data_IF_154513852363
#
_entry.id   IF_154513852363
#
_cell.length_a   1.000
_cell.length_b   1.000
_cell.length_c   1.000
_cell.angle_alpha   90.00
_cell.angle_beta   90.00
_cell.angle_gamma   90.00
#
_symmetry.space_group_name_H-M   'P 1'
#
loop_
_entity.id
_entity.type
_entity.pdbx_description
1 polymer ?
#
# COMPACT_ATOMS: atom_id res chain seq x y z
N UNK A 1 36.21 19.18 49.94
CA UNK A 1 35.22 19.92 49.69
C UNK A 1 35.03 20.20 47.98
N UNK A 2 33.61 20.04 47.29
CA UNK A 2 33.44 20.06 45.98
C UNK A 2 33.93 19.38 44.94
N UNK A 3 33.69 18.26 44.55
CA UNK A 3 31.72 18.41 44.27
C UNK A 3 31.58 18.56 42.33
N UNK A 4 31.50 17.38 41.73
CA UNK A 4 31.05 16.96 40.45
C UNK A 4 30.83 15.53 40.65
N UNK A 5 29.80 14.90 40.94
CA UNK A 5 28.60 14.78 40.11
C UNK A 5 28.56 14.98 38.35
N UNK A 6 28.96 13.40 37.74
CA UNK A 6 28.44 12.90 36.92
C UNK A 6 28.30 11.48 37.02
N UNK A 7 27.09 11.01 38.07
CA UNK A 7 26.11 9.89 37.70
C UNK A 7 25.69 10.11 36.44
N UNK A 8 26.20 8.17 36.04
CA UNK A 8 24.89 8.11 34.82
C UNK A 8 25.25 8.68 33.46
N UNK A 9 26.52 8.10 33.33
CA UNK A 9 26.72 7.66 31.64
C UNK A 9 25.68 6.24 31.40
N UNK A 10 24.34 6.37 31.27
CA UNK A 10 23.07 6.03 30.53
C UNK A 10 23.49 6.50 29.43
N UNK A 11 24.09 5.85 29.04
CA UNK A 11 23.83 5.91 27.11
C UNK A 11 22.50 5.84 26.96
N UNK A 12 22.01 6.36 26.54
CA UNK A 12 20.75 7.05 26.15
C UNK A 12 21.07 6.54 24.70
N UNK A 13 21.04 5.43 24.70
CA UNK A 13 20.31 5.00 23.60
C UNK A 13 18.86 5.53 23.13
N UNK A 14 18.86 6.59 22.99
CA UNK A 14 17.69 7.11 22.17
C UNK A 14 17.46 6.32 21.27
N UNK A 15 16.70 5.08 21.03
CA UNK A 15 15.88 4.41 20.33
C UNK A 15 15.35 5.87 19.28
N UNK A 16 15.56 5.87 18.70
CA UNK A 16 14.93 7.03 17.76
C UNK A 16 13.90 6.28 17.51
N UNK A 17 12.92 6.28 18.11
CA UNK A 17 11.17 5.81 18.17
C UNK A 17 11.12 6.03 16.77
N UNK A 18 11.10 5.03 15.83
CA UNK A 18 10.52 5.26 14.88
C UNK A 18 9.22 5.30 14.90
N UNK A 19 9.08 6.55 14.63
CA UNK A 19 7.71 7.24 14.73
C UNK A 19 6.50 6.43 13.90
N UNK A 20 5.82 5.48 14.95
CA UNK A 20 4.40 4.75 14.74
C UNK A 20 3.61 5.41 13.81
N UNK A 21 3.94 5.96 12.66
CA UNK A 21 3.45 6.91 11.46
C UNK A 21 2.42 5.50 11.38
N UNK A 22 1.60 5.07 11.51
CA UNK A 22 0.40 4.23 11.14
C UNK A 22 0.69 4.65 9.53
N UNK A 23 0.86 3.82 8.61
CA UNK A 23 1.17 4.59 7.28
C UNK A 23 -0.26 3.75 6.87
N UNK A 24 -1.47 5.13 7.10
CA UNK A 24 -2.48 4.60 6.17
C UNK A 24 -2.42 4.64 4.21
N UNK A 25 -2.61 3.03 4.02
CA UNK A 25 -2.42 3.27 2.41
C UNK A 25 -3.62 3.81 1.72
N UNK A 26 -3.29 4.36 0.84
CA UNK A 26 -4.68 4.85 0.04
C UNK A 26 -5.52 3.83 -0.05
N UNK A 27 -6.62 3.89 -0.28
CA UNK A 27 -7.48 2.63 -0.51
C UNK A 27 -7.66 2.74 -2.06
N UNK A 28 -7.59 4.00 -2.84
CA UNK A 28 -6.90 4.13 -4.15
C UNK A 28 -6.10 3.61 -4.98
N UNK A 29 -4.97 3.42 -3.51
CA UNK A 29 -3.81 2.48 -4.37
C UNK A 29 -3.24 1.39 -3.53
N UNK A 30 -4.24 0.15 -3.56
CA UNK A 30 -4.06 -0.66 -2.66
C UNK A 30 -2.61 -1.25 -3.10
N UNK A 31 -2.02 -1.07 -4.12
CA UNK A 31 -0.87 -1.69 -4.57
C UNK A 31 0.43 -0.89 -4.03
N UNK A 32 0.65 -0.41 -3.82
CA UNK A 32 1.85 0.74 -3.38
C UNK A 32 2.11 1.27 -1.91
N UNK A 33 2.99 1.26 -1.40
CA UNK A 33 3.43 2.58 -0.91
C UNK A 33 3.43 3.91 -1.41
N UNK A 34 2.50 4.99 -0.87
CA UNK A 34 2.48 6.14 -1.85
C UNK A 34 3.77 6.61 -2.53
N UNK A 35 3.28 7.16 -3.76
CA UNK A 35 4.68 7.71 -4.18
C UNK A 35 5.29 8.62 -3.39
N UNK A 36 6.76 8.32 -3.17
CA UNK A 36 7.83 9.53 -2.86
C UNK A 36 7.34 10.52 -3.11
N UNK A 37 7.05 11.22 -1.91
CA UNK A 37 6.84 12.76 -2.00
C UNK A 37 8.03 13.72 -3.44
N UNK A 38 7.56 13.40 -4.32
CA UNK A 38 8.72 14.39 -5.02
C UNK A 38 8.11 15.80 -4.93
N UNK A 39 9.54 16.44 -4.25
CA UNK A 39 9.31 18.21 -3.64
C UNK A 39 9.57 18.69 -4.98
N UNK A 40 8.76 19.34 -6.12
CA UNK A 40 8.88 19.90 -6.83
C UNK A 40 7.43 21.09 -6.69
N UNK A 41 7.19 20.86 -5.52
CA UNK A 41 6.49 22.36 -5.07
C UNK A 41 7.28 23.46 -5.40
N UNK A 42 6.32 23.65 -6.83
CA UNK A 42 6.68 25.33 -7.20
C UNK A 42 6.15 26.04 -6.11
N UNK A 43 7.19 27.19 -5.59
CA UNK A 43 6.92 28.07 -4.65
C UNK A 43 6.22 29.04 -5.43
N UNK A 44 4.96 28.96 -5.15
CA UNK A 44 4.29 30.32 -5.35
C UNK A 44 4.61 31.37 -4.84
N UNK A 45 5.27 32.93 -5.20
CA UNK A 45 5.76 34.11 -4.46
C UNK A 45 4.67 34.51 -3.90
N UNK A 46 4.82 35.08 -2.81
CA UNK A 46 3.75 35.68 -1.05
C UNK A 46 3.36 36.87 -1.94
N UNK A 47 1.79 37.17 -2.89
CA UNK A 47 1.06 37.65 -2.77
C UNK A 47 -1.00 36.82 -2.15
N UNK A 48 -1.48 37.69 -2.15
CA UNK A 48 -3.06 36.79 -2.11
C UNK A 48 -3.70 36.16 -3.67
N UNK A 49 -2.42 35.05 -3.35
CA UNK A 49 -2.57 33.81 -4.19
C UNK A 49 -3.85 33.08 -3.79
N UNK A 50 -5.18 32.95 -5.12
CA UNK A 50 -5.99 32.02 -4.91
C UNK A 50 -5.30 30.62 -5.20
N UNK A 51 -5.43 29.88 -4.10
CA UNK A 51 -4.03 28.59 -4.04
C UNK A 51 -5.51 27.52 -4.93
N UNK A 52 -4.76 27.63 -6.32
CA UNK A 52 -6.48 26.53 -7.08
C UNK A 52 -5.66 25.19 -6.51
N UNK A 53 -6.94 25.04 -6.01
CA UNK A 53 -6.99 23.28 -5.58
C UNK A 53 -7.58 22.30 -7.08
N UNK A 54 -6.80 21.50 -7.47
CA UNK A 54 -7.68 20.50 -8.20
C UNK A 54 -8.27 19.11 -7.44
N UNK A 55 -9.20 18.96 -8.03
CA UNK A 55 -9.76 17.36 -7.44
C UNK A 55 -8.75 16.20 -7.71
N UNK A 56 -9.27 14.79 -7.26
CA UNK A 56 -8.90 13.65 -7.87
C UNK A 56 -8.86 13.57 -9.66
N UNK A 57 -8.40 12.87 -10.00
CA UNK A 57 -8.15 13.08 -11.85
C UNK A 57 -7.54 13.90 -12.00
N UNK A 58 -7.72 15.25 -11.70
CA UNK A 58 -7.43 16.37 -12.35
C UNK A 58 -5.99 17.36 -12.11
N UNK A 59 -5.01 18.08 -12.34
CA UNK A 59 -3.80 18.27 -12.14
C UNK A 59 -3.79 19.70 -12.25
N UNK A 60 -2.61 20.53 -11.54
CA UNK A 60 -2.43 21.58 -12.05
C UNK A 60 -1.56 22.19 -13.12
N UNK A 61 -2.18 22.77 -14.16
CA UNK A 61 -1.41 23.12 -15.27
C UNK A 61 -1.52 24.30 -15.57
N UNK A 62 -1.06 25.61 -15.50
CA UNK A 62 -0.89 26.99 -15.74
C UNK A 62 -1.99 27.55 -15.41
N UNK A 63 -2.53 27.57 -14.08
CA UNK A 63 -3.64 27.57 -12.91
C UNK A 63 -4.74 27.59 -13.72
N UNK A 64 -4.59 26.62 -14.42
CA UNK A 64 -6.51 25.65 -14.51
C UNK A 64 -6.29 24.50 -13.94
N UNK A 65 -6.76 23.77 -13.60
CA UNK A 65 -7.36 22.31 -13.78
C UNK A 65 -7.51 21.68 -14.66
N UNK A 66 -6.97 20.57 -15.13
CA UNK A 66 -6.69 19.76 -16.27
C UNK A 66 -7.25 18.33 -15.92
N UNK A 67 -7.73 17.63 -16.44
CA UNK A 67 -7.92 16.24 -16.02
C UNK A 67 -6.55 15.27 -16.83
N UNK A 68 -6.33 14.07 -15.93
CA UNK A 68 -5.13 13.33 -15.91
C UNK A 68 -5.24 12.36 -17.54
N UNK A 69 -4.00 12.42 -18.17
CA UNK A 69 -4.25 11.78 -19.21
C UNK A 69 -4.40 10.13 -19.51
N UNK A 70 -4.28 9.47 -20.59
CA UNK A 70 -5.20 8.15 -20.26
C UNK A 70 -3.61 7.24 -19.68
N UNK A 71 -3.45 6.48 -18.69
CA UNK A 71 -3.22 5.73 -18.18
C UNK A 71 -2.12 6.72 -16.90
N UNK A 72 -2.98 7.58 -16.66
CA UNK A 72 -2.55 8.31 -15.44
C UNK A 72 -3.75 8.83 -14.34
N UNK A 73 -3.53 8.88 -13.22
CA UNK A 73 -4.47 9.00 -11.96
C UNK A 73 -3.95 9.95 -10.92
N UNK A 74 -4.89 10.37 -10.47
CA UNK A 74 -4.94 11.30 -9.03
C UNK A 74 -5.77 11.21 -7.88
N UNK A 75 -5.53 10.63 -7.00
CA UNK A 75 -6.65 10.15 -5.55
C UNK A 75 -7.07 11.25 -4.87
N UNK A 76 -7.85 11.05 -4.24
CA UNK A 76 -8.44 12.11 -3.41
C UNK A 76 -7.52 12.28 -2.62
N UNK A 77 -6.88 11.19 -1.92
CA UNK A 77 -6.04 11.75 -0.92
C UNK A 77 -4.71 12.47 -1.49
N UNK A 78 -4.09 11.85 -2.78
CA UNK A 78 -3.03 12.75 -3.74
C UNK A 78 -3.54 14.24 -3.47
N UNK A 79 -4.93 14.40 -4.11
CA UNK A 79 -5.30 15.66 -4.00
C UNK A 79 -5.44 16.58 -2.62
N UNK A 80 -6.12 16.01 -1.84
CA UNK A 80 -5.93 17.05 -0.12
C UNK A 80 -4.20 16.85 0.11
N UNK A 81 -3.29 16.24 0.14
CA UNK A 81 -2.36 16.31 0.25
C UNK A 81 -1.31 17.33 -0.29
N UNK A 82 -2.02 17.88 -1.43
CA UNK A 82 -1.65 19.04 -2.02
C UNK A 82 0.26 18.48 -2.99
N UNK A 83 0.78 17.89 -2.25
CA UNK A 83 1.96 17.40 -2.49
C UNK A 83 2.63 16.38 -3.73
N UNK A 84 1.43 16.04 -4.70
CA UNK A 84 1.49 15.45 -5.96
C UNK A 84 0.77 16.52 -7.19
N UNK A 85 1.14 17.71 -7.54
CA UNK A 85 0.35 18.72 -8.39
C UNK A 85 0.52 17.78 -9.73
N UNK A 86 0.57 16.79 -9.94
CA UNK A 86 0.69 16.04 -11.42
C UNK A 86 0.34 14.61 -11.17
N UNK A 87 -0.30 13.30 -12.28
CA UNK A 87 -0.92 12.32 -11.74
C UNK A 87 0.14 11.89 -12.03
N UNK A 88 0.02 10.66 -11.15
CA UNK A 88 0.67 9.30 -11.22
C UNK A 88 0.15 8.29 -12.41
N UNK A 89 1.74 7.59 -12.84
CA UNK A 89 1.33 6.66 -13.72
C UNK A 89 0.60 5.39 -13.31
N UNK A 90 -0.56 4.82 -13.88
CA UNK A 90 -1.19 3.57 -13.44
C UNK A 90 -0.18 2.33 -13.42
N UNK A 91 -0.64 1.47 -12.19
CA UNK A 91 0.63 0.15 -12.17
C UNK A 91 -0.17 -0.75 -13.41
N UNK A 92 0.91 -1.13 -13.78
CA UNK A 92 1.07 -2.41 -14.64
C UNK A 92 1.29 -3.83 -14.14
N UNK A 93 0.51 -5.08 -14.23
CA UNK A 93 0.50 -5.98 -13.45
C UNK A 93 1.87 -6.60 -13.59
N UNK A 94 2.53 -7.33 -12.79
CA UNK A 94 3.65 -7.88 -13.50
C UNK A 94 3.93 -9.36 -13.34
N UNK A 95 4.85 -10.49 -12.78
CA UNK A 95 4.61 -11.68 -12.88
C UNK A 95 3.52 -12.29 -11.89
N UNK A 96 2.71 -13.19 -12.18
CA UNK A 96 1.71 -13.80 -11.37
C UNK A 96 0.01 -13.03 -10.88
N UNK A 97 0.66 -11.72 -11.69
CA UNK A 97 -0.50 -10.37 -11.04
C UNK A 97 -1.24 -10.01 -12.56
N UNK A 98 -2.76 -10.39 -12.44
CA UNK A 98 -3.43 -9.70 -13.47
C UNK A 98 -4.48 -8.81 -12.77
N UNK A 99 -4.76 -7.88 -13.86
CA UNK A 99 -5.60 -6.70 -13.80
C UNK A 99 -7.00 -7.18 -13.18
N UNK A 100 -7.73 -6.88 -11.79
CA UNK A 100 -8.84 -7.18 -11.60
C UNK A 100 -9.61 -6.03 -11.73
N UNK A 101 -9.42 -4.94 -11.69
CA UNK A 101 -10.17 -3.47 -11.89
C UNK A 101 -9.54 -2.43 -12.75
N UNK A 102 -9.81 -1.71 -14.34
CA UNK A 102 -8.89 -1.08 -14.77
C UNK A 102 -8.27 -0.06 -14.20
N UNK A 103 -7.61 0.87 -14.39
CA UNK A 103 -7.37 2.58 -13.76
C UNK A 103 -8.23 3.01 -14.21
N UNK A 104 -8.57 4.02 -13.71
CA UNK A 104 -9.27 5.50 -14.13
C UNK A 104 -8.20 6.77 -13.91
N UNK A 105 -8.81 8.03 -14.27
CA UNK A 105 -8.04 9.16 -13.86
C UNK A 105 -8.02 9.34 -12.02
N UNK A 106 -8.71 8.51 -11.45
CA UNK A 106 -8.88 9.14 -9.94
C UNK A 106 -8.44 8.25 -9.45
N UNK A 107 -8.34 6.93 -9.78
CA UNK A 107 -7.89 5.31 -9.44
C UNK A 107 -6.86 4.91 -9.70
N UNK A 108 -5.36 3.87 -9.24
CA UNK A 108 -5.15 3.15 -9.87
C UNK A 108 -5.71 1.56 -10.32
N UNK A 109 -5.18 0.61 -10.68
CA UNK A 109 -5.41 -0.32 -11.27
C UNK A 109 -5.74 -1.10 -10.19
N UNK A 110 -6.51 -1.50 -10.13
CA UNK A 110 -6.51 -2.75 -8.89
C UNK A 110 -6.33 -4.31 -9.77
N UNK A 111 -4.53 -4.29 -8.59
CA UNK A 111 -4.11 -6.04 -9.25
C UNK A 111 -4.37 -7.01 -8.04
N UNK A 112 -4.74 -8.11 -8.54
CA UNK A 112 -4.95 -9.10 -7.57
C UNK A 112 -3.59 -10.12 -8.54
N UNK A 113 -3.44 -11.48 -7.67
CA UNK A 113 -2.88 -12.45 -8.05
C UNK A 113 -3.61 -12.88 -8.89
N UNK A 114 -3.37 -13.92 -10.21
CA UNK A 114 -3.67 -15.09 -10.53
C UNK A 114 -3.76 -16.55 -9.65
N UNK A 115 -4.72 -17.74 -10.49
CA UNK A 115 -5.05 -18.59 -9.69
C UNK A 115 -3.84 -19.85 -9.28
N UNK A 116 -4.37 -19.71 -8.05
CA UNK A 116 -3.06 -20.41 -7.41
C UNK A 116 -1.56 -19.86 -6.63
N UNK A 117 -2.03 -18.15 -6.44
CA UNK A 117 -1.53 -17.30 -5.79
C UNK A 117 -2.32 -16.79 -5.07
N UNK A 118 -2.04 -15.67 -3.90
CA UNK A 118 -2.39 -14.82 -3.17
C UNK A 118 -1.40 -13.37 -3.05
N UNK A 119 -1.96 -12.57 -2.66
CA UNK A 119 -0.78 -10.90 -2.23
C UNK A 119 -0.57 -11.38 -0.68
N UNK A 120 0.23 -11.10 -0.56
CA UNK A 120 1.67 -11.49 0.37
C UNK A 120 2.19 -9.70 1.08
N UNK A 121 1.42 -9.40 2.65
CA UNK A 121 2.18 -7.94 2.27
C UNK A 121 3.94 -7.97 2.41
N UNK A 122 4.58 -7.55 2.24
CA UNK A 122 6.18 -7.31 2.31
C UNK A 122 6.42 -7.28 4.13
N UNK A 123 7.35 -7.82 4.79
CA UNK A 123 7.22 -7.09 5.84
C UNK A 123 8.44 -5.91 6.20
N UNK A 124 7.46 -5.38 6.89
CA UNK A 124 8.11 -3.91 7.29
C UNK A 124 7.88 -2.79 5.88
N UNK A 125 7.06 -2.96 5.04
CA UNK A 125 6.81 -2.49 4.11
C UNK A 125 5.09 -2.38 3.63
N UNK A 126 4.52 -1.42 4.43
CA UNK A 126 3.09 -1.20 4.62
C UNK A 126 2.48 -1.11 2.66
N UNK A 127 1.67 -1.53 2.55
CA UNK A 127 0.74 -1.35 1.32
C UNK A 127 1.85 -1.64 0.01
N UNK A 128 2.83 -2.37 0.30
CA UNK A 128 4.01 -3.15 -0.48
C UNK A 128 3.47 -4.78 -0.26
N UNK A 129 2.31 -5.13 -2.11
CA UNK A 129 2.44 -6.68 -1.21
C UNK A 129 3.03 -6.99 -2.85
N UNK A 130 3.08 -8.67 -2.77
CA UNK A 130 3.81 -9.71 -3.79
C UNK A 130 2.87 -10.89 -4.12
N UNK A 131 3.35 -11.39 -4.93
CA UNK A 131 2.35 -12.38 -5.46
C UNK A 131 3.29 -13.75 -5.26
N UNK A 132 2.23 -14.62 -3.70
CA UNK A 132 3.32 -15.70 -3.22
C UNK A 132 2.11 -17.02 -3.63
N UNK A 133 2.67 -18.20 -3.93
CA UNK A 133 2.25 -19.23 -4.35
C UNK A 133 1.06 -20.12 -2.95
N UNK A 134 -0.12 -19.92 -3.02
CA UNK A 134 -0.96 -20.59 -1.87
C UNK A 134 -0.40 -21.65 -1.52
N UNK A 135 -0.64 -21.90 -0.02
CA UNK A 135 -0.31 -22.81 0.81
C UNK A 135 -1.45 -24.02 0.36
N UNK A 136 -0.67 -25.31 0.04
CA UNK A 136 -1.21 -26.76 -0.09
C UNK A 136 -1.80 -27.39 1.52
N UNK A 137 -2.77 -27.81 1.81
CA UNK A 137 -3.09 -28.55 2.86
C UNK A 137 -2.96 -30.27 1.97
N UNK A 138 -2.24 -30.73 3.60
CA UNK A 138 -2.17 -32.26 3.77
C UNK A 138 -1.16 -32.53 3.15
N UNK A 139 0.21 -31.77 3.06
CA UNK A 139 1.70 -32.54 2.16
C UNK A 139 1.92 -33.53 3.29
N UNK A 140 2.84 -34.41 2.61
CA UNK A 140 3.63 -34.98 2.91
C UNK A 140 2.95 -36.70 3.82
N UNK A 141 2.61 -37.30 4.72
CA UNK A 141 2.09 -38.29 5.31
C UNK A 141 0.75 -38.04 5.81
N UNK A 142 0.53 -36.58 5.27
CA UNK A 142 -1.43 -36.20 5.52
C UNK A 142 -1.99 -36.17 4.03
N UNK A 143 -1.48 -36.45 2.83
CA UNK A 143 -1.77 -36.20 1.35
C UNK A 143 -3.27 -37.00 1.08
N UNK A 144 -3.78 -37.93 1.85
CA UNK A 144 -4.95 -38.76 2.24
C UNK A 144 -5.82 -38.60 2.63
N UNK A 145 -5.53 -37.43 3.82
CA UNK A 145 -6.39 -37.13 4.46
C UNK A 145 -7.57 -35.70 4.02
N UNK A 146 -8.26 -35.84 4.31
CA UNK A 146 -9.69 -35.35 3.42
C UNK A 146 -9.64 -34.16 4.74
N UNK A 147 -8.69 -32.92 4.20
CA UNK A 147 -8.39 -31.74 5.24
C UNK A 147 -9.66 -30.78 4.51
N UNK A 148 -10.46 -30.01 5.24
CA UNK A 148 -11.43 -28.58 5.10
C UNK A 148 -9.94 -27.81 4.78
N UNK A 149 -10.44 -27.12 3.62
CA UNK A 149 -9.33 -26.16 2.93
C UNK A 149 -10.49 -24.85 2.87
N UNK A 150 -10.18 -23.87 3.17
CA UNK A 150 -10.57 -22.72 1.85
C UNK A 150 -10.24 -22.23 0.91
N UNK A 151 -11.02 -21.98 -0.29
CA UNK A 151 -9.77 -21.64 -1.32
C UNK A 151 -9.17 -20.57 -1.32
N UNK A 152 -7.87 -20.65 -1.34
CA UNK A 152 -7.25 -19.54 -1.96
C UNK A 152 -7.82 -18.70 -3.38
N UNK A 153 -7.84 -17.29 -2.87
CA UNK A 153 -8.08 -16.11 -4.36
C UNK A 153 -6.53 -15.47 -4.39
N UNK A 154 -6.95 -14.31 -5.10
CA UNK A 154 -5.85 -13.63 -5.55
C UNK A 154 -5.53 -12.47 -4.30
N UNK A 155 -6.40 -12.79 -3.31
CA UNK A 155 -5.97 -11.25 -1.53
C UNK A 155 -5.92 -12.56 -0.73
N UNK A 156 -6.13 -13.98 -0.60
CA UNK A 156 -6.41 -14.26 0.50
C UNK A 156 -5.48 -16.37 0.50
N UNK A 157 -4.91 -16.14 1.51
CA UNK A 157 -4.20 -17.69 1.21
C UNK A 157 -5.38 -18.85 1.53
N UNK A 158 -4.59 -19.91 1.33
CA UNK A 158 -5.49 -21.57 1.84
C UNK A 158 -5.41 -21.19 3.06
N UNK A 159 -6.02 -21.27 4.03
CA UNK A 159 -6.49 -21.61 5.02
C UNK A 159 -6.66 -23.68 5.49
N UNK A 160 -5.89 -23.67 5.81
CA UNK A 160 -6.10 -25.13 6.16
C UNK A 160 -6.34 -25.63 7.57
N UNK A 161 -7.29 -26.53 7.88
CA UNK A 161 -7.68 -27.08 9.66
C UNK A 161 -6.43 -27.47 9.68
N UNK A 162 -6.53 -27.33 11.13
CA UNK A 162 -5.30 -28.26 11.93
C UNK A 162 -5.58 -30.03 12.38
N UNK A 163 -7.11 -30.24 11.96
CA UNK A 163 -7.73 -31.47 11.99
C UNK A 163 -8.66 -31.74 11.06
N UNK A 164 -9.08 -33.04 10.70
CA UNK A 164 -9.95 -33.71 9.72
C UNK A 164 -11.65 -33.19 9.94
N UNK A 165 -11.58 -33.02 11.42
CA UNK A 165 -12.62 -32.35 11.84
C UNK A 165 -13.21 -31.72 12.24
N UNK A 166 -12.61 -30.34 11.85
CA UNK A 166 -12.34 -28.98 12.03
C UNK A 166 -13.51 -27.91 10.72
N UNK A 167 -14.23 -27.64 10.81
CA UNK A 167 -14.58 -26.34 10.28
C UNK A 167 -14.24 -25.02 9.84
N UNK A 168 -13.63 -24.61 8.91
CA UNK A 168 -13.57 -23.06 8.59
C UNK A 168 -13.95 -22.23 9.01
N UNK A 169 -14.09 -20.93 9.73
CA UNK A 169 -15.04 -20.63 10.02
C UNK A 169 -14.84 -19.13 9.38
N UNK A 170 -15.00 -18.95 8.37
CA UNK A 170 -15.04 -17.90 7.53
C UNK A 170 -15.85 -16.41 7.69
N UNK A 171 -15.19 -16.15 8.66
CA UNK A 171 -15.90 -14.23 9.38
C UNK A 171 -15.88 -13.69 8.78
#
# INVERSE_FOLDING_TARGET
>A
MLGLSFLVLMLQYQELNARDTDVICDPDVPSRPHPDVNVHAIAMPQGDVQIIRCSEGEYLEWYKCSPCEEGTFRTKQMAAQDRYSWCQKCQEPGLYEIVAEPCTKSRDAKIMCEDGFYRLEVPGKPCKSECVRCDICGVGRNMFKNFEASECGGYKNTACCAYEDMVLNDG
#
